data_IF_938116110949
#
_entry.id   IF_938116110949
#
_cell.length_a   1.000
_cell.length_b   1.000
_cell.length_c   1.000
_cell.angle_alpha   90.00
_cell.angle_beta   90.00
_cell.angle_gamma   90.00
#
_symmetry.space_group_name_H-M   'P 1'
#
loop_
_entity.id
_entity.type
_entity.pdbx_description
1 polymer ?
#
# COMPACT_ATOMS: atom_id res chain seq x y z
N UNK A 1 -5.47 16.05 -4.00
CA UNK A 1 -5.64 15.65 -2.61
C UNK A 1 -5.32 13.84 -2.92
N UNK A 2 -4.59 13.68 -1.81
CA UNK A 2 -3.79 13.02 -1.84
C UNK A 2 -4.60 11.58 0.01
N UNK A 3 -4.12 10.33 -0.60
CA UNK A 3 -4.47 9.22 0.90
C UNK A 3 -3.36 9.48 1.89
N UNK A 4 -2.34 10.09 1.21
CA UNK A 4 -1.06 10.02 2.57
C UNK A 4 0.04 9.53 2.01
N UNK A 5 -0.08 8.38 0.97
CA UNK A 5 0.65 7.50 0.54
C UNK A 5 1.66 7.78 -0.06
N UNK A 6 3.17 7.69 0.21
CA UNK A 6 4.15 7.87 -0.28
C UNK A 6 4.87 6.67 -0.82
N UNK A 7 4.63 6.39 -2.28
CA UNK A 7 4.79 5.10 -2.62
C UNK A 7 6.54 5.11 -3.70
N UNK A 8 7.10 4.38 -3.67
CA UNK A 8 8.97 4.13 -4.22
C UNK A 8 8.30 3.02 -5.17
N UNK A 9 9.46 2.54 -6.07
CA UNK A 9 9.36 1.75 -7.19
C UNK A 9 11.26 1.51 -7.17
N UNK A 10 10.71 -0.38 -7.29
CA UNK A 10 12.63 -0.74 -7.69
C UNK A 10 12.48 -1.40 -9.39
N UNK A 11 13.27 -2.38 -9.59
CA UNK A 11 12.97 -3.09 -10.54
C UNK A 11 11.79 -4.22 -9.90
N UNK A 12 10.99 -4.67 -9.06
CA UNK A 12 10.60 -5.58 -8.75
C UNK A 12 9.12 -5.07 -8.68
N UNK A 13 9.24 -3.97 -8.32
CA UNK A 13 7.34 -2.97 -8.36
C UNK A 13 7.81 -1.83 -7.47
N UNK A 14 6.03 -1.35 -7.19
CA UNK A 14 6.10 -0.38 -6.16
C UNK A 14 6.09 -0.81 -4.52
N UNK A 15 6.27 -0.10 -3.46
CA UNK A 15 6.80 -0.67 -2.19
C UNK A 15 6.40 1.09 -1.99
N UNK A 16 5.91 0.59 -0.21
CA UNK A 16 5.39 1.87 0.74
C UNK A 16 6.66 2.41 1.09
N UNK A 17 7.14 3.94 0.92
CA UNK A 17 8.16 4.14 1.27
C UNK A 17 8.20 5.17 2.60
N UNK A 18 6.94 5.58 2.41
CA UNK A 18 6.24 6.68 4.12
C UNK A 18 4.48 6.84 4.44
N UNK A 19 4.86 7.42 5.16
CA UNK A 19 3.26 7.41 5.48
C UNK A 19 3.32 8.91 5.92
N UNK A 20 2.19 9.28 5.10
CA UNK A 20 2.14 11.32 5.89
C UNK A 20 1.26 10.66 7.21
N UNK A 21 1.76 11.43 8.34
CA UNK A 21 0.98 11.58 9.48
C UNK A 21 0.15 12.26 9.83
N UNK A 22 -0.71 11.58 10.00
CA UNK A 22 -2.71 11.92 10.38
C UNK A 22 -3.39 11.60 9.44
N UNK A 23 -2.65 11.02 7.99
CA UNK A 23 -3.87 10.68 6.73
C UNK A 23 -4.18 9.25 7.34
N UNK A 24 -5.05 8.89 5.91
CA UNK A 24 -5.77 8.04 5.77
C UNK A 24 -4.80 6.62 5.92
N UNK A 25 -3.74 7.18 4.98
CA UNK A 25 -3.00 5.98 4.95
C UNK A 25 -2.08 5.46 6.10
N UNK A 26 -1.70 6.86 7.12
CA UNK A 26 -0.79 6.05 8.24
C UNK A 26 -1.98 5.47 9.42
N UNK A 27 -3.07 5.48 9.87
CA UNK A 27 -4.33 5.19 10.11
C UNK A 27 -4.96 3.52 9.73
N UNK A 28 -4.13 3.13 8.71
CA UNK A 28 -4.33 2.06 7.87
C UNK A 28 -3.47 0.80 8.63
N UNK A 29 -3.99 -0.41 8.04
CA UNK A 29 -2.90 -1.35 8.25
C UNK A 29 -1.42 -1.34 7.38
N UNK A 30 -1.24 -0.24 6.73
CA UNK A 30 0.35 -0.44 5.98
C UNK A 30 1.60 -0.20 6.57
N UNK A 31 2.33 -0.78 6.17
CA UNK A 31 3.53 -0.38 6.91
C UNK A 31 4.53 -0.60 5.57
N UNK A 32 5.29 0.42 6.22
CA UNK A 32 7.09 0.98 5.40
C UNK A 32 7.64 -0.28 4.81
N UNK A 33 7.98 -0.37 3.81
CA UNK A 33 8.06 -1.36 3.10
C UNK A 33 7.50 -2.80 2.72
N UNK A 34 5.91 -2.54 2.60
CA UNK A 34 5.04 -3.23 2.21
C UNK A 34 4.94 -3.35 0.64
N UNK A 35 4.70 -3.94 -0.15
CA UNK A 35 4.86 -3.97 -1.88
C UNK A 35 3.63 -4.00 -1.98
N UNK A 36 3.39 -2.84 -2.84
CA UNK A 36 2.35 -2.45 -3.69
C UNK A 36 1.95 -2.98 -4.50
N UNK A 37 0.53 -4.35 -4.87
CA UNK A 37 0.81 -5.08 -6.32
C UNK A 37 -0.49 -4.36 -6.92
N UNK A 38 -1.51 -4.33 -6.57
CA UNK A 38 -2.75 -3.16 -7.03
C UNK A 38 -2.93 -1.95 -6.50
N UNK A 39 -3.29 -0.92 -7.43
CA UNK A 39 -4.55 -0.28 -6.86
C UNK A 39 -5.51 0.23 -7.43
N UNK A 40 -7.03 0.43 -6.78
CA UNK A 40 -7.90 -0.08 -7.21
C UNK A 40 -8.40 -1.10 -8.19
N UNK A 41 -7.89 -2.19 -8.22
CA UNK A 41 -8.09 -3.20 -9.33
C UNK A 41 -6.83 -3.22 -9.94
N UNK A 42 -6.04 -1.87 -10.16
CA UNK A 42 -5.10 -1.64 -11.25
C UNK A 42 -3.79 -2.42 -10.67
N UNK A 43 -2.94 -3.29 -11.70
CA UNK A 43 -1.91 -4.17 -10.99
C UNK A 43 -0.95 -2.53 -11.62
N UNK A 44 0.12 -2.92 -10.22
CA UNK A 44 1.20 -2.19 -10.19
C UNK A 44 2.31 -2.49 -10.75
N UNK A 45 2.80 -3.78 -11.51
CA UNK A 45 3.82 -4.28 -12.27
C UNK A 45 3.88 -3.94 -13.53
N UNK A 46 4.62 -3.19 -13.71
CA UNK A 46 4.91 -2.12 -15.08
C UNK A 46 4.31 -1.18 -15.23
N UNK A 47 4.36 -0.73 -14.07
CA UNK A 47 3.78 0.94 -14.03
C UNK A 47 4.62 1.56 -13.60
N UNK A 48 4.77 2.88 -13.99
CA UNK A 48 5.31 3.73 -13.31
C UNK A 48 5.45 4.41 -12.27
N UNK A 49 5.86 4.67 -10.89
CA UNK A 49 5.31 5.26 -9.76
C UNK A 49 4.56 6.19 -9.91
N UNK A 50 5.06 7.16 -10.41
CA UNK A 50 4.06 8.48 -10.80
C UNK A 50 2.76 7.94 -11.73
N UNK A 51 2.69 7.37 -12.42
CA UNK A 51 1.47 6.42 -12.88
C UNK A 51 0.38 5.93 -11.53
N UNK A 52 1.07 5.80 -10.72
CA UNK A 52 0.56 4.77 -9.53
C UNK A 52 0.35 5.95 -8.31
N UNK A 53 0.84 7.15 -8.34
CA UNK A 53 0.59 8.39 -7.73
C UNK A 53 -0.36 8.95 -7.97
N UNK A 54 -0.39 9.02 -9.22
CA UNK A 54 -1.56 9.67 -10.38
C UNK A 54 -2.84 9.03 -9.63
N UNK A 55 -3.12 7.40 -9.76
CA UNK A 55 -3.48 6.91 -9.25
C UNK A 55 -4.42 7.57 -7.46
N UNK A 56 -3.47 7.70 -6.78
CA UNK A 56 -3.87 7.55 -5.71
C UNK A 56 -4.65 9.36 -5.53
N UNK A 57 -3.83 9.89 -5.87
CA UNK A 57 -4.37 11.49 -6.46
C UNK A 57 -5.52 12.04 -7.38
N UNK A 58 -5.89 11.07 -8.44
CA UNK A 58 -6.98 11.65 -9.11
C UNK A 58 -8.33 11.12 -9.03
N UNK A 59 -8.43 11.43 -7.62
CA UNK A 59 -9.71 10.88 -7.16
C UNK A 59 -10.40 12.31 -6.31
N UNK A 60 -11.86 12.36 -6.29
CA UNK A 60 -12.45 13.35 -5.48
C UNK A 60 -11.80 13.15 -3.95
N UNK A 61 -11.93 14.53 -3.38
CA UNK A 61 -12.36 14.05 -1.33
C UNK A 61 -12.87 13.75 -0.62
N UNK A 62 -12.60 12.41 0.16
CA UNK A 62 -13.62 11.48 0.58
C UNK A 62 -13.74 10.25 -0.17
N UNK A 63 -13.19 10.25 -1.53
CA UNK A 63 -13.15 9.10 -2.23
C UNK A 63 -12.63 8.15 -2.03
N UNK A 64 -12.55 6.66 -1.78
CA UNK A 64 -12.13 5.78 -1.41
C UNK A 64 -11.19 5.12 -2.41
N UNK A 65 -9.90 4.87 -2.22
CA UNK A 65 -8.89 3.51 -2.95
C UNK A 65 -8.63 2.77 -2.11
N UNK A 66 -8.81 1.26 -2.94
CA UNK A 66 -8.37 0.06 -2.19
C UNK A 66 -6.99 -0.03 -2.80
N UNK A 67 -6.10 -0.21 -1.66
CA UNK A 67 -4.49 -0.66 -2.10
C UNK A 67 -4.41 -1.73 -1.68
N UNK A 68 -3.74 -2.66 -2.95
CA UNK A 68 -3.77 -4.34 -2.19
C UNK A 68 -2.06 -4.05 -2.29
N UNK A 69 -1.70 -4.91 -0.67
CA UNK A 69 0.03 -4.64 -0.91
C UNK A 69 -0.21 -6.43 -0.66
N UNK A 70 1.35 -6.56 -0.50
CA UNK A 70 2.34 -7.90 0.18
C UNK A 70 3.15 -7.60 0.86
N UNK A 71 2.55 -8.10 2.26
CA UNK A 71 3.70 -7.75 3.17
C UNK A 71 4.65 -8.51 2.69
N UNK A 72 6.60 -8.53 3.25
CA UNK A 72 7.45 -8.95 3.23
C UNK A 72 7.70 -9.45 4.47
N UNK A 73 7.16 -9.02 5.47
CA UNK A 73 7.35 -9.63 6.93
C UNK A 73 5.88 -10.12 7.26
N UNK A 74 6.12 -11.90 8.48
CA UNK A 74 5.21 -12.61 8.41
C UNK A 74 4.32 -12.22 9.66
N UNK A 75 3.00 -11.53 9.94
CA UNK A 75 2.54 -11.09 10.48
C UNK A 75 2.81 -12.42 11.86
N UNK A 76 3.42 -12.37 12.68
CA UNK A 76 3.21 -12.78 13.83
C UNK A 76 4.80 -13.26 14.42
N UNK A 77 5.60 -12.75 15.33
CA UNK A 77 6.53 -13.22 16.21
C UNK A 77 6.32 -14.61 17.26
N UNK A 78 5.29 -14.96 16.72
CA UNK A 78 5.35 -16.63 17.71
C UNK A 78 4.52 -17.54 16.75
N UNK A 79 5.17 -17.70 15.51
CA UNK A 79 4.78 -18.69 14.43
C UNK A 79 5.44 -19.99 14.64
N UNK A 80 5.83 -20.78 15.38
CA UNK A 80 6.77 -22.02 15.80
C UNK A 80 7.52 -22.79 14.41
N UNK A 81 8.19 -23.36 14.15
CA UNK A 81 9.07 -23.80 13.04
C UNK A 81 8.78 -24.72 12.56
N UNK A 82 7.30 -25.08 12.83
CA UNK A 82 6.66 -26.62 12.09
C UNK A 82 5.98 -26.40 10.73
N UNK A 83 5.54 -25.20 10.68
CA UNK A 83 4.71 -25.00 9.45
C UNK A 83 5.14 -24.13 7.80
N UNK A 84 4.60 -25.27 7.36
CA UNK A 84 5.07 -24.34 5.70
C UNK A 84 4.87 -23.14 5.50
N UNK A 85 6.00 -22.42 4.43
CA UNK A 85 6.01 -20.96 4.35
C UNK A 85 4.00 -20.67 3.65
N UNK A 86 3.60 -19.74 4.86
CA UNK A 86 2.51 -19.06 4.73
C UNK A 86 2.76 -18.18 3.06
N UNK A 87 2.19 -18.53 2.12
CA UNK A 87 1.48 -17.73 1.09
C UNK A 87 1.59 -15.90 1.23
N UNK A 88 2.32 -15.51 0.91
CA UNK A 88 2.42 -13.91 0.70
C UNK A 88 0.98 -13.42 1.43
N UNK A 89 0.98 -13.13 2.19
CA UNK A 89 0.00 -12.23 2.97
C UNK A 89 -0.68 -10.92 2.27
N UNK A 90 -1.44 -11.16 1.29
CA UNK A 90 -1.91 -10.05 0.34
C UNK A 90 -2.59 -9.29 1.67
N UNK A 91 -2.83 -8.43 1.60
CA UNK A 91 -4.18 -7.64 2.13
C UNK A 91 -3.98 -6.54 1.48
N UNK A 92 -5.92 -6.08 1.15
CA UNK A 92 -6.42 -5.28 0.51
C UNK A 92 -6.75 -4.08 2.03
N UNK A 93 -6.16 -2.44 1.33
CA UNK A 93 -6.55 -1.66 2.56
C UNK A 93 -6.94 -0.30 1.48
N UNK A 94 -8.47 0.06 2.63
CA UNK A 94 -8.65 1.05 2.17
C UNK A 94 -8.63 2.33 2.70
N UNK A 95 -7.98 3.58 1.96
CA UNK A 95 -7.71 4.63 2.16
C UNK A 95 -8.72 5.66 1.58
N UNK A 96 -9.00 6.68 2.34
CA UNK A 96 -9.72 7.73 1.87
C UNK A 96 -9.18 8.91 1.75
N UNK A 97 -9.25 9.50 0.25
CA UNK A 97 -8.38 10.88 -0.25
C UNK A 97 -9.00 11.87 0.60
N UNK A 98 -8.23 12.43 1.09
CA UNK A 98 -8.52 13.93 1.59
C UNK A 98 -7.14 14.93 1.93
N UNK A 99 -7.09 16.00 2.67
CA UNK A 99 -6.15 17.08 2.88
C UNK A 99 -6.04 17.00 3.97
N UNK A 100 -4.80 15.90 4.69
CA UNK A 100 -4.22 15.96 5.89
C UNK A 100 -2.80 17.31 5.90
N UNK A 101 -3.20 17.29 7.54
CA UNK A 101 -2.65 19.12 7.81
C UNK A 101 -1.38 18.78 8.69
#
# INVERSE_FOLDING_TARGET
MDTGLVLGADEVGAYVVDLECGSSAWHSALAIGDRVTHIDGIPSRGKAVEQLRALLTSGREGSTVEVRVESRLPSDPQVSSLCKPRRPHSRAVRLTRGRWS
#
